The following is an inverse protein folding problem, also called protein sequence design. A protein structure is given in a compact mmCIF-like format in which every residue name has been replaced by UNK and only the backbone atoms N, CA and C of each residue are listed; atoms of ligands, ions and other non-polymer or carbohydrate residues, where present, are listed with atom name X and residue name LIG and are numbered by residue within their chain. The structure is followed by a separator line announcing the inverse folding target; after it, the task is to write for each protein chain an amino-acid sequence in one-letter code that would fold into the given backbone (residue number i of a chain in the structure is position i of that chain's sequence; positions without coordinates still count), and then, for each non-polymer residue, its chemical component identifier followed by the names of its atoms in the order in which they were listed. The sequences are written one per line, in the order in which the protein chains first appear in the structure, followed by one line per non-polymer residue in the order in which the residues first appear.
data_IF_673401313824
#
_entry.id   IF_673401313824
#
_cell.length_a   1.000
_cell.length_b   1.000
_cell.length_c   1.000
_cell.angle_alpha   90.00
_cell.angle_beta   90.00
_cell.angle_gamma   90.00
#
_symmetry.space_group_name_H-M   'P 1'
#
loop_
_entity.id
_entity.type
_entity.pdbx_description
1 polymer ?
#
# COMPACT_ATOMS: atom_id res chain seq x y z
N UNK A 1 -9.41 -2.50 1.95
CA UNK A 1 -9.06 -2.90 3.25
C UNK A 1 -8.11 -1.53 3.66
N UNK A 2 -8.06 -1.37 5.23
CA UNK A 2 -7.08 -0.02 5.54
C UNK A 2 -6.25 -0.30 6.85
N UNK A 3 -5.58 0.20 7.58
CA UNK A 3 -4.90 0.08 9.13
C UNK A 3 -5.90 -0.11 9.96
N UNK A 4 -5.96 -0.47 10.97
CA UNK A 4 -6.71 -0.96 12.05
C UNK A 4 -6.46 0.01 13.28
N UNK A 5 -6.76 1.31 12.89
CA UNK A 5 -6.19 2.64 13.54
C UNK A 5 -8.03 3.25 13.36
N UNK A 6 -8.43 3.65 14.40
CA UNK A 6 -10.21 4.40 14.41
C UNK A 6 -9.62 5.57 13.29
N UNK A 7 -8.84 6.48 13.20
CA UNK A 7 -9.06 7.44 11.92
C UNK A 7 -9.35 6.84 10.65
N UNK A 8 -8.46 5.72 10.56
CA UNK A 8 -8.59 4.95 9.05
C UNK A 8 -10.11 4.71 8.83
N UNK A 9 -10.84 3.79 10.05
CA UNK A 9 -11.91 3.50 9.98
C UNK A 9 -13.22 3.62 10.09
N UNK A 10 -12.80 5.67 10.62
CA UNK A 10 -13.99 6.63 10.66
C UNK A 10 -14.28 7.52 8.82
N UNK A 11 -12.89 7.45 8.29
CA UNK A 11 -12.65 7.75 7.15
C UNK A 11 -13.62 6.99 6.64
N UNK A 12 -13.75 5.63 6.83
CA UNK A 12 -14.35 4.63 5.81
C UNK A 12 -15.64 4.95 5.71
N UNK A 13 -16.41 5.58 7.11
CA UNK A 13 -18.00 5.36 7.62
C UNK A 13 -17.94 7.04 6.56
N UNK A 14 -17.17 7.73 6.85
CA UNK A 14 -17.80 9.55 6.36
C UNK A 14 -18.13 9.10 5.06
N UNK A 15 -17.03 8.07 4.18
CA UNK A 15 -17.68 8.02 3.01
C UNK A 15 -18.63 6.67 2.82
N UNK A 16 -19.19 6.63 3.78
CA UNK A 16 -20.25 5.54 3.32
C UNK A 16 -20.12 3.86 3.44
N UNK A 17 -18.66 3.40 3.67
CA UNK A 17 -18.32 2.10 3.44
C UNK A 17 -18.94 1.81 4.65
N UNK A 18 -19.82 1.05 4.84
CA UNK A 18 -20.07 -0.09 5.78
C UNK A 18 -18.94 -1.12 6.47
N UNK A 19 -19.20 -1.50 7.66
CA UNK A 19 -18.19 -2.21 8.66
C UNK A 19 -17.94 -3.64 7.56
N UNK A 20 -19.13 -4.36 6.92
CA UNK A 20 -18.95 -5.60 6.28
C UNK A 20 -18.03 -5.30 5.26
N UNK A 21 -17.62 -4.25 4.55
CA UNK A 21 -17.03 -3.79 3.23
C UNK A 21 -15.57 -3.45 4.01
N UNK A 22 -15.26 -3.08 5.47
CA UNK A 22 -14.27 -3.10 6.17
C UNK A 22 -13.67 -4.02 6.42
N UNK A 23 -11.95 -4.14 6.01
CA UNK A 23 -10.80 -5.35 6.32
C UNK A 23 -9.84 -4.72 7.02
N UNK A 24 -9.82 -4.55 8.12
CA UNK A 24 -8.85 -3.43 9.31
C UNK A 24 -7.80 -4.62 9.28
N UNK A 25 -6.72 -4.29 8.79
CA UNK A 25 -5.12 -5.09 8.96
C UNK A 25 -3.99 -4.58 8.56
N UNK A 26 -2.81 -4.75 9.56
CA UNK A 26 -1.67 -4.34 9.79
C UNK A 26 -0.53 -4.76 8.84
N UNK A 27 0.32 -4.47 8.20
CA UNK A 27 1.24 -5.65 7.58
C UNK A 27 1.55 -6.18 6.19
N UNK A 28 2.54 -6.91 5.58
CA UNK A 28 2.44 -7.04 4.51
C UNK A 28 2.06 -8.56 4.66
N UNK A 29 1.24 -9.16 3.32
CA UNK A 29 0.21 -10.19 3.33
C UNK A 29 0.75 -10.86 2.24
N UNK A 30 0.88 -12.28 2.45
CA UNK A 30 0.69 -13.64 1.29
C UNK A 30 0.37 -13.19 0.32
N UNK A 31 0.60 -13.55 -0.81
CA UNK A 31 -0.24 -13.66 -2.28
C UNK A 31 -1.52 -14.33 -2.06
N UNK A 32 -1.27 -15.77 -1.33
CA UNK A 32 -2.32 -17.08 -1.08
C UNK A 32 -3.74 -16.06 0.29
N UNK A 33 -3.00 -15.30 1.10
CA UNK A 33 -4.25 -14.18 1.90
C UNK A 33 -4.36 -13.62 0.82
N UNK A 34 -4.20 -12.58 0.31
CA UNK A 34 -4.72 -11.68 -0.56
C UNK A 34 -5.81 -12.14 -1.61
N UNK A 35 -5.02 -13.35 -1.97
CA UNK A 35 -6.28 -14.15 -3.68
C UNK A 35 -7.47 -14.92 -2.57
N UNK A 36 -7.44 -15.16 -1.20
CA UNK A 36 -8.54 -15.73 -0.44
C UNK A 36 -9.44 -13.98 -0.32
N UNK A 37 -8.67 -13.40 0.12
CA UNK A 37 -9.56 -12.01 0.12
C UNK A 37 -10.74 -11.44 -0.86
N UNK A 38 -9.80 -11.65 -2.14
CA UNK A 38 -10.31 -11.05 -3.38
C UNK A 38 -11.49 -11.68 -3.91
N UNK A 39 -11.38 -13.08 -3.42
CA UNK A 39 -12.49 -14.32 -3.47
C UNK A 39 -13.93 -13.59 -2.96
N UNK A 40 -13.51 -13.74 -1.53
CA UNK A 40 -14.42 -13.66 -0.68
C UNK A 40 -15.43 -12.34 -0.77
N UNK A 41 -14.33 -11.35 -1.20
CA UNK A 41 -15.40 -10.22 -1.43
C UNK A 41 -15.77 -10.58 -3.23
N UNK A 42 -15.54 -10.46 -3.85
CA UNK A 42 -15.67 -11.06 -5.24
C UNK A 42 -15.34 -9.86 -5.77
N UNK A 43 -14.02 -9.48 -5.50
CA UNK A 43 -13.27 -8.45 -6.36
C UNK A 43 -13.19 -8.55 -7.75
N UNK A 44 -13.80 -7.18 -8.55
CA UNK A 44 -13.57 -7.17 -9.60
C UNK A 44 -12.70 -6.53 -10.33
N UNK A 45 -11.59 -5.62 -9.25
CA UNK A 45 -10.62 -4.77 -9.76
C UNK A 45 -9.97 -4.48 -8.58
N UNK A 46 -8.27 -4.20 -8.51
CA UNK A 46 -7.42 -4.04 -7.16
C UNK A 46 -6.95 -2.54 -7.54
N UNK A 47 -7.16 -1.61 -6.99
CA UNK A 47 -6.83 -0.27 -6.91
C UNK A 47 -5.75 -0.25 -5.82
N UNK A 48 -4.45 -0.21 -6.37
CA UNK A 48 -2.94 0.39 -5.11
C UNK A 48 -1.86 1.31 -5.38
N UNK A 49 -1.76 1.78 -4.74
CA UNK A 49 -0.19 3.03 -5.21
C UNK A 49 1.25 1.44 -5.02
N UNK A 50 1.85 2.33 -5.65
CA UNK A 50 3.36 1.69 -6.15
C UNK A 50 3.65 2.53 -4.58
N UNK A 51 3.85 1.40 -3.95
CA UNK A 51 4.49 1.26 -2.62
C UNK A 51 5.86 0.65 -2.47
N UNK A 52 6.34 0.34 -3.32
CA UNK A 52 7.85 -0.38 -3.71
C UNK A 52 7.77 -1.99 -2.61
N UNK A 53 8.38 -2.76 -2.63
CA UNK A 53 9.03 -3.87 -2.60
C UNK A 53 8.56 -4.06 -1.21
N UNK A 54 8.83 -3.27 -0.10
CA UNK A 54 8.41 -3.60 1.41
C UNK A 54 7.01 -3.21 1.38
N UNK A 55 6.56 -2.55 0.84
CA UNK A 55 5.00 -2.37 0.94
C UNK A 55 4.29 -3.54 0.55
N UNK A 56 4.80 -4.83 0.26
CA UNK A 56 3.71 -6.43 -0.06
C UNK A 56 2.91 -6.06 -1.25
N UNK A 57 3.39 -4.15 -2.24
CA UNK A 57 2.95 -4.52 -3.61
C UNK A 57 2.82 -5.87 -4.19
N UNK A 58 4.53 -6.89 -4.43
CA UNK A 58 4.26 -7.54 -5.60
C UNK A 58 3.55 -9.09 -4.98
N UNK A 59 3.22 -9.18 -4.01
CA UNK A 59 2.17 -10.17 -3.35
C UNK A 59 0.60 -10.14 -3.21
N UNK A 60 0.62 -8.79 -3.71
CA UNK A 60 -1.12 -8.35 -3.96
C UNK A 60 -0.98 -8.45 -5.38
N UNK A 61 -0.14 -7.80 -6.50
CA UNK A 61 -0.14 -8.00 -8.13
C UNK A 61 -0.47 -9.32 -8.52
N UNK A 62 0.52 -10.17 -7.85
CA UNK A 62 0.35 -11.68 -8.10
C UNK A 62 -1.19 -12.53 -7.70
N UNK A 63 -1.50 -12.05 -6.37
CA UNK A 63 -2.40 -12.94 -6.08
C UNK A 63 -4.23 -12.01 -7.18
N UNK A 64 -3.60 -11.14 -7.79
CA UNK A 64 -4.67 -10.02 -8.59
C UNK A 64 -4.72 -11.19 -10.27
N UNK A 65 -3.54 -11.46 -10.44
CA UNK A 65 -2.98 -11.88 -11.78
C UNK A 65 -3.43 -13.24 -11.46
N UNK A 66 -3.36 -14.22 -10.60
CA UNK A 66 -4.05 -15.50 -10.48
C UNK A 66 -5.76 -15.86 -10.22
N UNK A 67 -6.07 -14.62 -10.04
CA UNK A 67 -7.71 -14.64 -10.34
C UNK A 67 -8.24 -13.72 -11.38
N UNK A 68 -7.25 -13.63 -12.43
CA UNK A 68 -7.74 -12.54 -13.76
C UNK A 68 -8.22 -10.84 -12.86
N UNK A 69 -8.25 -10.58 -11.87
CA UNK A 69 -8.27 -9.16 -11.57
C UNK A 69 -7.50 -8.52 -12.14
N UNK A 70 -8.32 -7.07 -12.95
CA UNK A 70 -7.09 -5.96 -13.43
C UNK A 70 -6.80 -5.42 -12.32
N UNK A 71 -5.67 -4.61 -12.42
CA UNK A 71 -5.07 -4.33 -11.20
C UNK A 71 -4.59 -2.42 -11.96
N UNK A 72 -5.27 -1.75 -10.97
CA UNK A 72 -4.89 -0.06 -10.92
C UNK A 72 -3.83 0.52 -10.36
N UNK A 73 -2.51 0.59 -11.06
CA UNK A 73 -1.48 0.88 -10.27
C UNK A 73 -1.46 2.28 -10.17
N UNK A 74 -2.15 2.83 -8.98
CA UNK A 74 -1.39 4.64 -9.07
C UNK A 74 0.42 4.64 -9.10
N UNK A 75 1.10 5.38 -9.75
CA UNK A 75 2.24 5.80 -9.40
C UNK A 75 2.18 6.97 -9.05
N UNK A 76 3.47 7.20 -8.40
CA UNK A 76 4.11 8.47 -7.68
C UNK A 76 4.11 9.50 -8.43
N UNK A 77 3.50 10.22 -7.75
CA UNK A 77 3.52 11.61 -8.70
C UNK A 77 5.30 12.19 -8.67
N UNK A 78 5.45 13.03 -10.07
CA UNK A 78 7.01 13.60 -10.24
C UNK A 78 6.85 14.78 -9.41
N UNK A 79 7.73 14.77 -8.46
CA UNK A 79 7.53 15.90 -6.84
C UNK A 79 9.22 16.87 -8.11
N UNK A 80 8.35 18.00 -8.27
CA UNK A 80 9.05 19.17 -8.98
C UNK A 80 9.95 19.93 -8.25
N UNK A 81 9.70 19.68 -7.05
CA UNK A 81 10.14 20.13 -5.48
C UNK A 81 10.89 19.94 -4.32
N UNK A 82 11.58 18.84 -4.89
CA UNK A 82 12.66 18.29 -3.86
C UNK A 82 14.06 18.95 -4.18
N UNK A 83 14.28 19.83 -4.95
CA UNK A 83 15.89 19.98 -5.81
C UNK A 83 16.71 20.41 -4.56
N UNK A 84 15.98 21.27 -3.91
CA UNK A 84 16.59 22.21 -2.55
C UNK A 84 16.04 21.25 -1.25
N UNK A 85 16.18 19.80 -1.16
CA UNK A 85 15.34 19.01 0.23
C UNK A 85 17.22 18.00 -0.17
N UNK A 86 17.37 17.94 0.99
CA UNK A 86 18.08 16.68 1.47
C UNK A 86 17.22 15.51 1.08
N UNK A 87 17.29 14.98 -0.02
CA UNK A 87 16.51 13.39 -0.19
C UNK A 87 17.16 12.23 -0.22
N UNK A 88 17.27 10.92 0.60
CA UNK A 88 17.95 9.96 0.58
C UNK A 88 16.57 8.61 0.03
N UNK A 89 17.41 7.89 -0.81
CA UNK A 89 16.19 6.84 -1.42
C UNK A 89 17.23 5.57 -1.03
N UNK A 90 18.29 5.37 -0.32
CA UNK A 90 19.15 4.22 0.58
C UNK A 90 18.89 4.39 1.95
N UNK A 91 18.61 3.88 2.67
CA UNK A 91 18.51 3.34 4.38
C UNK A 91 20.40 3.37 4.77
N UNK A 92 21.38 3.23 3.94
CA UNK A 92 22.62 3.38 4.09
C UNK A 92 23.36 4.36 4.22
N UNK A 93 23.06 5.02 2.87
CA UNK A 93 23.55 6.74 2.43
C UNK A 93 22.33 7.53 3.50
N UNK A 94 21.47 7.62 4.24
CA UNK A 94 20.67 8.16 5.07
C UNK A 94 21.87 8.13 6.32
N UNK A 95 21.98 7.05 6.72
CA UNK A 95 22.79 6.37 8.46
C UNK A 95 23.93 6.94 8.03
N UNK A 96 24.48 7.39 7.19
CA UNK A 96 26.13 7.77 6.81
C UNK A 96 25.71 9.57 7.26
N UNK A 97 24.95 9.82 6.53
CA UNK A 97 24.71 11.29 6.53
C UNK A 97 24.62 12.22 8.11
N UNK A 98 23.92 11.61 8.82
CA UNK A 98 22.86 11.51 9.95
C UNK A 98 24.48 11.39 11.04
N UNK A 99 25.34 10.27 10.84
CA UNK A 99 26.58 10.13 11.82
C UNK A 99 27.40 11.09 11.46
N UNK A 100 27.61 11.72 10.03
CA UNK A 100 29.11 12.44 9.80
C UNK A 100 28.49 13.75 10.45
N UNK A 101 26.93 14.17 10.34
CA UNK A 101 26.47 15.40 11.38
C UNK A 101 26.72 15.53 13.01
N UNK A 102 26.70 14.60 13.45
CA UNK A 102 26.80 14.01 14.68
C UNK A 102 28.45 14.55 15.30
#
# INVERSE_FOLDING_TARGET
RVLPHPHSIEACYRMGITGERIIAMQGTFSRALNREIMKEYNAIAVITKESGETGGLIEKVKAAEDLGIPVILVNRPSLEKLDDKLVFDDMDELLAFVREER
#
